data_IF_158532196485
#
_entry.id   IF_158532196485
#
_cell.length_a   1.000
_cell.length_b   1.000
_cell.length_c   1.000
_cell.angle_alpha   90.00
_cell.angle_beta   90.00
_cell.angle_gamma   90.00
#
_symmetry.space_group_name_H-M   'P 1'
#
loop_
_entity.id
_entity.type
_entity.pdbx_description
1 polymer ?
#
# COMPACT_ATOMS: atom_id res chain seq x y z
N UNK A 1 9.23 -10.98 24.49
CA UNK A 1 8.57 -9.56 24.75
C UNK A 1 7.38 -9.76 23.90
N UNK A 2 6.13 -9.65 24.69
CA UNK A 2 5.00 -9.65 23.97
C UNK A 2 4.73 -7.94 23.23
N UNK A 3 5.23 -7.61 22.03
CA UNK A 3 4.79 -6.19 21.02
C UNK A 3 3.34 -6.11 21.40
N UNK A 4 2.26 -6.62 21.86
CA UNK A 4 1.10 -6.04 22.02
C UNK A 4 0.76 -6.10 22.85
N UNK A 5 1.93 -5.66 24.60
CA UNK A 5 1.19 -5.47 25.55
C UNK A 5 0.55 -4.27 26.08
N UNK A 6 0.26 -3.38 24.84
CA UNK A 6 -0.43 -2.05 25.00
C UNK A 6 -0.83 -1.78 23.57
N UNK A 7 -1.48 -0.70 23.14
CA UNK A 7 -2.22 -0.34 21.90
C UNK A 7 -1.08 0.16 21.12
N UNK A 8 0.25 0.52 21.83
CA UNK A 8 1.19 0.53 20.82
C UNK A 8 1.76 -0.48 19.50
N UNK A 9 1.34 -1.37 19.94
CA UNK A 9 1.73 -2.57 19.17
C UNK A 9 1.05 -2.97 18.07
N UNK A 10 -0.36 -2.05 18.06
CA UNK A 10 -1.53 -2.04 16.58
C UNK A 10 -1.60 -0.72 16.37
N UNK A 11 -1.41 0.51 16.99
CA UNK A 11 -1.32 2.33 16.24
C UNK A 11 -0.16 1.91 15.99
N UNK A 12 0.90 1.44 16.31
CA UNK A 12 2.55 2.00 16.10
C UNK A 12 2.89 3.35 17.15
N UNK A 13 4.01 3.61 17.17
CA UNK A 13 4.76 4.76 17.55
C UNK A 13 4.67 6.05 17.07
N UNK A 14 4.11 6.74 16.23
CA UNK A 14 3.68 7.86 15.82
C UNK A 14 3.41 8.72 16.70
N UNK A 15 4.36 9.65 16.73
CA UNK A 15 3.69 10.90 18.06
C UNK A 15 4.28 12.23 17.40
N UNK A 16 3.11 12.80 17.92
CA UNK A 16 3.03 14.55 17.16
C UNK A 16 4.09 14.73 17.50
N UNK A 17 5.12 15.11 18.40
CA UNK A 17 6.20 15.54 18.78
C UNK A 17 7.33 14.92 18.04
N UNK A 18 7.70 13.52 18.00
CA UNK A 18 8.15 13.54 16.76
C UNK A 18 8.00 14.07 15.56
N UNK A 19 6.61 14.12 14.68
CA UNK A 19 6.14 14.83 13.69
C UNK A 19 7.26 16.39 14.09
N UNK A 20 6.61 16.89 15.14
CA UNK A 20 6.87 18.40 15.29
C UNK A 20 8.67 18.72 15.19
N UNK A 21 9.45 17.47 15.64
CA UNK A 21 10.46 17.78 15.65
C UNK A 21 11.94 17.71 13.94
N UNK A 22 11.20 16.74 13.57
CA UNK A 22 11.45 15.97 12.06
C UNK A 22 11.47 17.31 10.79
N UNK A 23 9.82 17.96 11.48
CA UNK A 23 9.83 19.15 10.69
C UNK A 23 10.63 20.26 10.69
N UNK A 24 11.20 20.98 12.07
CA UNK A 24 12.02 21.68 12.20
C UNK A 24 13.74 21.11 11.88
N UNK A 25 13.95 20.18 12.24
CA UNK A 25 15.14 19.10 11.88
C UNK A 25 15.24 19.44 10.43
N UNK A 26 14.31 19.15 9.52
CA UNK A 26 14.29 19.09 8.11
C UNK A 26 14.65 20.97 7.31
N UNK A 27 14.06 21.88 7.98
CA UNK A 27 14.02 23.14 7.46
C UNK A 27 15.39 23.20 7.96
N UNK A 28 16.03 23.00 8.66
CA UNK A 28 17.35 23.35 9.20
C UNK A 28 18.39 22.55 8.82
N UNK A 29 18.56 21.48 8.39
CA UNK A 29 19.07 20.75 7.25
C UNK A 29 19.19 21.50 6.17
N UNK A 30 17.70 21.56 5.39
CA UNK A 30 17.40 22.09 3.88
C UNK A 30 18.36 23.53 4.08
N UNK A 31 18.35 24.03 4.83
CA UNK A 31 18.62 25.85 5.22
C UNK A 31 20.53 25.31 4.93
N UNK A 32 20.68 24.54 6.13
CA UNK A 32 22.66 24.29 5.76
C UNK A 32 22.93 24.11 4.30
N UNK A 33 22.63 22.99 3.87
CA UNK A 33 22.90 22.54 2.49
C UNK A 33 22.75 23.76 1.25
N UNK A 34 21.71 24.55 1.82
CA UNK A 34 21.29 25.83 0.88
C UNK A 34 22.25 26.49 0.86
N UNK A 35 22.64 27.19 2.14
CA UNK A 35 23.62 28.43 2.24
C UNK A 35 24.81 27.26 2.06
N UNK A 36 25.45 26.17 1.73
CA UNK A 36 26.67 25.96 1.47
C UNK A 36 26.83 25.97 -0.03
N UNK A 37 25.57 25.64 -0.60
CA UNK A 37 24.84 25.68 -2.22
C UNK A 37 25.68 27.23 -3.04
N UNK A 38 25.18 28.46 -1.77
CA UNK A 38 24.98 29.89 -2.30
C UNK A 38 24.63 29.93 -3.53
N UNK A 39 25.14 29.97 -4.65
CA UNK A 39 24.41 30.46 -6.25
C UNK A 39 23.86 29.53 -6.72
N UNK A 40 23.98 28.09 -6.14
CA UNK A 40 23.76 26.98 -6.53
C UNK A 40 22.73 26.65 -5.82
N UNK A 41 21.51 27.42 -5.14
CA UNK A 41 20.93 26.95 -4.17
C UNK A 41 19.73 26.28 -4.41
N UNK A 42 19.92 27.09 -5.89
CA UNK A 42 18.26 26.84 -6.42
C UNK A 42 18.47 25.25 -7.06
N UNK A 43 19.07 24.35 -7.28
CA UNK A 43 19.36 23.25 -7.30
C UNK A 43 18.83 22.12 -6.38
N UNK A 44 18.52 22.42 -4.89
CA UNK A 44 18.01 22.05 -3.70
C UNK A 44 16.79 22.21 -4.02
N UNK A 45 16.49 23.76 -4.56
CA UNK A 45 14.99 23.67 -4.06
C UNK A 45 14.16 23.17 -5.35
N UNK A 46 14.68 22.95 -6.21
CA UNK A 46 14.24 22.53 -7.31
C UNK A 46 14.20 20.44 -7.19
N UNK A 47 15.43 20.19 -6.32
CA UNK A 47 14.98 18.54 -5.72
C UNK A 47 14.32 18.75 -5.06
N UNK A 48 14.16 19.15 -4.01
CA UNK A 48 12.52 19.34 -3.14
C UNK A 48 11.66 19.67 -3.71
N UNK A 49 10.75 20.47 -4.66
CA UNK A 49 10.13 20.73 -5.36
C UNK A 49 9.76 19.10 -5.73
N UNK A 50 10.96 18.14 -6.62
CA UNK A 50 10.56 17.28 -6.90
C UNK A 50 9.67 16.30 -6.11
N UNK A 51 10.60 16.46 -4.82
CA UNK A 51 10.41 15.27 -3.71
C UNK A 51 8.59 15.61 -3.28
N UNK A 52 8.67 17.04 -3.01
CA UNK A 52 7.13 17.41 -2.89
C UNK A 52 5.80 16.89 -3.18
N UNK A 53 6.37 17.14 -4.68
CA UNK A 53 5.08 17.46 -5.93
C UNK A 53 4.78 15.62 -5.85
N UNK A 54 6.05 14.88 -5.77
CA UNK A 54 5.89 13.51 -5.98
C UNK A 54 4.91 12.71 -4.75
N UNK A 55 5.45 13.42 -3.73
CA UNK A 55 4.81 12.46 -2.06
C UNK A 55 3.72 13.09 -2.02
N UNK A 56 3.18 14.18 -2.72
CA UNK A 56 2.21 14.62 -2.79
C UNK A 56 1.23 14.43 -3.83
N UNK A 57 1.42 13.82 -4.66
CA UNK A 57 0.54 13.37 -6.21
C UNK A 57 -0.08 12.02 -5.86
N UNK A 58 0.46 10.76 -4.90
CA UNK A 58 0.05 9.97 -4.58
C UNK A 58 -0.78 10.24 -3.22
N UNK A 59 -2.49 10.57 -2.80
CA UNK A 59 -2.85 10.17 -1.76
C UNK A 59 -2.97 8.86 -0.77
N UNK A 60 -2.60 9.08 0.60
CA UNK A 60 -2.82 8.06 1.15
C UNK A 60 -4.37 7.14 0.79
N UNK A 61 -5.21 7.89 1.53
CA UNK A 61 -6.66 7.34 1.45
C UNK A 61 -6.93 7.05 -0.03
N UNK A 62 -6.35 7.39 -1.24
CA UNK A 62 -6.61 6.49 -2.41
C UNK A 62 -6.05 5.52 -2.77
N UNK A 63 -4.66 4.91 -2.31
CA UNK A 63 -4.17 4.19 -1.70
C UNK A 63 -4.58 3.19 -1.37
N UNK A 64 -5.31 3.13 -0.41
CA UNK A 64 -5.98 2.42 0.80
C UNK A 64 -7.23 1.94 0.14
N UNK A 65 -7.81 2.85 -0.46
CA UNK A 65 -8.94 2.70 -0.96
C UNK A 65 -9.03 1.64 -2.54
N UNK A 66 -8.20 2.47 -3.29
CA UNK A 66 -7.82 1.27 -4.81
C UNK A 66 -7.21 -0.20 -3.98
N UNK A 67 -6.63 -0.13 -3.18
CA UNK A 67 -6.41 -1.93 -2.59
C UNK A 67 -7.72 -2.22 -1.66
N UNK A 68 -8.13 -1.83 -0.76
CA UNK A 68 -10.23 -1.90 -0.61
C UNK A 68 -10.82 -2.82 -1.95
N UNK A 69 -10.92 -1.95 -3.19
CA UNK A 69 -11.74 -1.83 -3.88
C UNK A 69 -11.66 -2.97 -4.92
N UNK A 70 -10.23 -3.16 -4.97
CA UNK A 70 -9.75 -4.11 -5.84
C UNK A 70 -10.18 -5.69 -5.52
N UNK A 71 -10.40 -5.88 -4.25
CA UNK A 71 -10.40 -7.22 -3.46
C UNK A 71 -12.23 -7.02 -3.24
N UNK A 72 -12.36 -6.43 -3.67
CA UNK A 72 -14.29 -6.12 -3.37
C UNK A 72 -14.68 -6.18 -4.88
N UNK A 73 -13.99 -6.48 -6.12
CA UNK A 73 -14.11 -6.62 -7.06
C UNK A 73 -13.93 -8.25 -7.71
N UNK A 74 -13.18 -8.52 -6.74
CA UNK A 74 -12.72 -9.88 -6.58
C UNK A 74 -14.06 -10.94 -6.16
N UNK A 75 -14.28 -10.46 -4.96
CA UNK A 75 -15.55 -10.70 -4.21
C UNK A 75 -16.80 -10.51 -5.29
N UNK A 76 -17.11 -9.93 -5.94
CA UNK A 76 -18.18 -9.37 -7.03
C UNK A 76 -18.44 -10.60 -7.72
N UNK A 77 -16.68 -11.34 -8.40
CA UNK A 77 -17.06 -12.27 -9.18
C UNK A 77 -17.23 -13.14 -8.52
N UNK A 78 -17.01 -13.72 -7.12
CA UNK A 78 -16.74 -14.97 -6.74
C UNK A 78 -18.53 -14.99 -6.16
N UNK A 79 -19.26 -13.88 -6.36
CA UNK A 79 -21.07 -14.05 -5.65
C UNK A 79 -21.40 -14.20 -7.59
N UNK A 80 -21.14 -13.48 -8.34
CA UNK A 80 -21.84 -14.06 -9.71
C UNK A 80 -21.30 -15.28 -9.90
N UNK A 81 -20.42 -15.68 -9.79
CA UNK A 81 -19.65 -17.60 -10.30
C UNK A 81 -20.64 -18.20 -9.17
N UNK A 82 -21.12 -18.12 -7.85
CA UNK A 82 -21.72 -19.14 -7.01
C UNK A 82 -23.17 -18.63 -7.29
N UNK A 83 -23.83 -17.25 -8.16
CA UNK A 83 -25.32 -17.64 -7.84
C UNK A 83 -25.40 -17.58 -9.46
N UNK A 84 -24.68 -17.99 -10.45
CA UNK A 84 -24.55 -18.62 -11.66
C UNK A 84 -25.19 -17.34 -12.67
N UNK A 85 -24.88 -16.19 -12.43
CA UNK A 85 -24.91 -14.74 -12.86
C UNK A 85 -23.76 -14.51 -13.31
N UNK A 86 -23.56 -14.57 -14.59
CA UNK A 86 -22.39 -14.33 -15.38
C UNK A 86 -22.15 -12.71 -16.15
N UNK A 87 -22.28 -11.37 -15.25
CA UNK A 87 -21.81 -10.10 -15.85
C UNK A 87 -20.66 -10.05 -16.28
N UNK A 88 -20.10 -10.41 -16.01
CA UNK A 88 -18.02 -10.21 -15.54
C UNK A 88 -17.21 -11.08 -16.59
N UNK A 89 -17.74 -11.57 -17.92
CA UNK A 89 -17.21 -13.05 -18.28
C UNK A 89 -15.75 -12.57 -18.92
N UNK A 90 -15.47 -11.52 -19.16
CA UNK A 90 -14.48 -10.56 -19.57
C UNK A 90 -13.48 -10.40 -18.48
N UNK A 91 -13.71 -10.47 -17.41
CA UNK A 91 -12.55 -9.76 -16.19
C UNK A 91 -11.39 -11.09 -16.57
N UNK A 92 -10.10 -10.39 -16.25
CA UNK A 92 -8.55 -11.15 -16.65
C UNK A 92 -8.78 -12.26 -15.78
N UNK A 93 -9.27 -12.13 -14.46
CA UNK A 93 -9.30 -13.66 -13.49
C UNK A 93 -10.43 -14.58 -13.45
N UNK A 94 -11.67 -14.30 -13.94
CA UNK A 94 -12.98 -14.81 -14.51
C UNK A 94 -12.53 -16.38 -14.07
N UNK A 95 -11.73 -16.75 -15.32
CA UNK A 95 -11.60 -18.33 -15.65
C UNK A 95 -11.13 -18.53 -14.80
N UNK A 96 -10.13 -18.57 -13.69
CA UNK A 96 -8.93 -18.61 -12.77
C UNK A 96 -9.92 -19.05 -10.99
N UNK A 97 -11.03 -17.75 -11.17
CA UNK A 97 -11.80 -18.23 -9.78
C UNK A 97 -12.77 -19.19 -9.95
N UNK A 98 -13.32 -19.29 -11.39
CA UNK A 98 -14.27 -19.95 -11.44
C UNK A 98 -14.06 -21.83 -11.44
N UNK A 99 -11.89 -21.65 -12.36
CA UNK A 99 -12.22 -23.24 -12.19
C UNK A 99 -11.95 -23.48 -10.66
N UNK A 100 -11.14 -22.54 -9.90
CA UNK A 100 -11.08 -22.64 -8.77
C UNK A 100 -12.40 -23.23 -7.20
N UNK A 101 -13.08 -22.39 -8.06
CA UNK A 101 -14.69 -22.53 -6.84
C UNK A 101 -15.11 -23.81 -7.50
N UNK A 102 -15.09 -24.06 -8.60
CA UNK A 102 -15.41 -25.64 -9.03
C UNK A 102 -14.38 -26.78 -8.32
N UNK A 103 -13.26 -25.94 -8.43
CA UNK A 103 -12.69 -27.47 -7.98
C UNK A 103 -12.63 -28.05 -6.44
N UNK A 104 -13.45 -26.86 -5.25
CA UNK A 104 -13.11 -26.47 -4.29
C UNK A 104 -14.66 -26.05 -3.56
N UNK A 105 -15.24 -26.98 -4.22
CA UNK A 105 -16.96 -26.85 -3.75
C UNK A 105 -16.96 -27.06 -1.94
N UNK A 106 -17.54 -25.63 -1.66
CA UNK A 106 -17.90 -25.74 -0.11
C UNK A 106 -18.75 -26.31 0.64
N UNK A 107 -19.14 -26.96 1.61
CA UNK A 107 -20.22 -27.68 1.79
C UNK A 107 -21.24 -26.88 2.90
N UNK A 108 -20.98 -25.17 2.81
CA UNK A 108 -20.97 -23.98 3.73
C UNK A 108 -22.67 -23.68 3.18
N UNK A 109 -23.87 -23.82 3.72
CA UNK A 109 -25.51 -23.69 2.98
C UNK A 109 -25.21 -21.73 3.23
N UNK A 110 -24.92 -21.13 4.40
CA UNK A 110 -24.75 -19.47 3.96
C UNK A 110 -24.05 -18.61 2.78
N UNK A 111 -24.59 -18.12 1.56
CA UNK A 111 -23.66 -17.78 0.77
C UNK A 111 -22.75 -16.89 1.16
N UNK A 112 -22.82 -15.52 2.21
CA UNK A 112 -21.44 -15.04 2.71
C UNK A 112 -20.51 -15.93 3.51
N UNK A 113 -20.84 -17.13 3.84
CA UNK A 113 -20.03 -17.57 4.51
C UNK A 113 -19.12 -18.31 3.74
N UNK A 114 -19.36 -18.84 2.41
CA UNK A 114 -18.53 -19.28 0.91
C UNK A 114 -18.17 -18.17 0.28
N UNK A 115 -18.33 -17.33 0.39
CA UNK A 115 -17.95 -16.21 0.14
C UNK A 115 -16.56 -15.71 0.35
N UNK A 116 -16.52 -15.18 1.77
CA UNK A 116 -15.47 -15.37 2.65
C UNK A 116 -14.82 -16.07 3.16
N UNK A 117 -14.88 -16.96 2.41
CA UNK A 117 -14.24 -18.67 2.63
C UNK A 117 -13.24 -18.72 1.17
N UNK A 118 -13.83 -18.25 -0.03
CA UNK A 118 -13.12 -18.53 -1.51
C UNK A 118 -11.84 -17.08 -1.27
N UNK A 119 -12.78 -16.08 -0.56
CA UNK A 119 -11.97 -14.32 -0.59
C UNK A 119 -10.88 -15.01 0.21
N UNK A 120 -10.91 -15.87 1.12
CA UNK A 120 -9.72 -16.06 1.93
C UNK A 120 -8.21 -17.25 1.14
N UNK A 121 -9.10 -18.09 0.40
CA UNK A 121 -8.32 -19.38 -0.22
C UNK A 121 -7.55 -18.73 -1.72
N UNK A 122 -8.39 -17.74 -2.14
CA UNK A 122 -8.02 -16.86 -3.69
C UNK A 122 -7.33 -15.23 -3.47
N UNK A 123 -7.23 -15.23 -2.07
CA UNK A 123 -6.43 -13.80 -1.72
C UNK A 123 -4.86 -13.43 -2.33
N UNK A 124 -4.25 -15.16 -1.85
CA UNK A 124 -2.55 -14.90 -2.52
C UNK A 124 -2.64 -14.96 -3.77
N UNK A 125 -3.46 -15.66 -4.81
CA UNK A 125 -3.03 -16.01 -6.26
C UNK A 125 -3.47 -14.36 -6.81
N UNK A 126 -4.79 -13.59 -6.11
CA UNK A 126 -5.08 -12.61 -6.77
C UNK A 126 -3.91 -11.53 -6.80
N UNK A 127 -3.53 -11.51 -4.94
CA UNK A 127 -2.39 -10.07 -4.87
C UNK A 127 -1.39 -10.07 -5.69
N UNK A 128 -0.66 -11.46 -5.76
CA UNK A 128 0.50 -11.05 -7.23
C UNK A 128 0.49 -10.36 -8.17
N UNK A 129 -0.70 -10.20 -8.89
CA UNK A 129 -0.97 -9.80 -10.23
C UNK A 129 -2.22 -8.34 -9.92
N UNK A 130 -2.69 -8.14 -8.60
CA UNK A 130 -2.95 -6.73 -8.54
C UNK A 130 -1.79 -5.58 -7.91
N UNK A 131 -0.95 -6.29 -7.05
CA UNK A 131 0.09 -5.47 -6.74
C UNK A 131 0.85 -5.33 -8.55
N UNK A 132 1.24 -5.95 -9.34
CA UNK A 132 2.20 -5.66 -10.41
C UNK A 132 1.36 -4.45 -11.57
N UNK A 133 -0.04 -4.91 -11.32
CA UNK A 133 -0.96 -4.04 -11.92
C UNK A 133 -0.93 -2.79 -11.48
N UNK A 134 -1.28 -2.39 -10.10
CA UNK A 134 -1.01 -0.80 -9.04
C UNK A 134 0.17 -0.65 -8.98
N UNK A 135 1.54 -1.27 -9.15
CA UNK A 135 2.87 -0.85 -8.93
C UNK A 135 2.49 0.18 -10.75
N UNK A 136 3.03 -0.78 -11.71
CA UNK A 136 2.63 -0.27 -13.23
C UNK A 136 2.17 1.27 -13.60
N UNK A 137 0.92 0.79 -12.35
CA UNK A 137 -0.34 2.26 -12.55
C UNK A 137 0.20 3.98 -12.03
N UNK A 138 1.05 3.14 -10.55
CA UNK A 138 1.27 4.25 -9.83
C UNK A 138 3.30 4.88 -10.79
N UNK A 139 3.53 3.79 -11.17
CA UNK A 139 5.08 4.49 -12.27
C UNK A 139 4.83 5.32 -13.31
N UNK A 140 2.71 4.77 -13.88
CA UNK A 140 3.00 5.97 -14.71
C UNK A 140 2.62 6.95 -14.59
N UNK A 141 1.32 7.31 -13.52
CA UNK A 141 0.94 8.67 -13.01
C UNK A 141 2.13 9.55 -12.73
N UNK A 142 3.51 8.55 -11.50
CA UNK A 142 4.40 9.54 -11.29
C UNK A 142 5.21 10.28 -12.32
N UNK A 143 5.04 9.12 -13.77
CA UNK A 143 5.71 9.87 -14.89
C UNK A 143 5.49 10.88 -14.99
N UNK A 144 3.75 10.93 -15.47
CA UNK A 144 3.52 12.76 -15.38
C UNK A 144 3.81 13.67 -15.04
N UNK A 145 4.70 13.95 -13.69
CA UNK A 145 4.88 15.31 -13.07
C UNK A 145 5.99 15.01 -12.34
N UNK A 146 7.19 13.92 -12.80
CA UNK A 146 8.11 13.86 -12.15
C UNK A 146 9.28 12.96 -13.33
N UNK A 147 10.04 14.16 -13.60
CA UNK A 147 11.48 13.95 -14.34
C UNK A 147 12.79 13.08 -13.37
N UNK A 148 12.59 11.40 -13.16
CA UNK A 148 12.93 10.95 -12.74
C UNK A 148 14.90 10.82 -13.53
N UNK A 149 14.89 11.40 -14.10
CA UNK A 149 16.03 11.84 -14.94
C UNK A 149 16.83 13.52 -14.18
N UNK A 150 16.12 14.35 -14.62
CA UNK A 150 16.30 15.12 -13.81
C UNK A 150 16.74 15.36 -12.05
N UNK A 151 15.79 14.04 -11.33
CA UNK A 151 15.70 14.25 -10.05
C UNK A 151 17.09 13.92 -9.60
N UNK A 152 17.60 12.70 -10.56
CA UNK A 152 19.07 12.54 -9.92
C UNK A 152 20.29 13.06 -10.46
N UNK A 153 20.13 13.57 -12.07
CA UNK A 153 20.77 15.06 -12.14
C UNK A 153 21.17 15.82 -10.97
N UNK A 154 19.83 16.15 -10.41
CA UNK A 154 20.50 17.33 -8.96
C UNK A 154 21.09 16.95 -8.23
N UNK A 155 20.31 15.43 -7.80
CA UNK A 155 20.96 14.45 -6.85
C UNK A 155 22.34 14.58 -6.61
N UNK A 156 22.95 14.03 -7.93
CA UNK A 156 24.73 13.82 -8.52
C UNK A 156 25.18 15.13 -8.21
N UNK A 157 24.67 16.70 -8.65
CA UNK A 157 25.33 17.89 -8.85
C UNK A 157 25.29 18.47 -7.49
N UNK A 158 24.35 17.82 -6.67
CA UNK A 158 24.54 18.80 -5.12
C UNK A 158 25.46 17.84 -4.39
N UNK A 159 24.94 16.70 -4.61
CA UNK A 159 26.71 15.68 -3.84
C UNK A 159 27.92 16.25 -4.24
N UNK A 160 28.56 16.81 -5.82
CA UNK A 160 29.40 16.87 -6.18
C UNK A 160 29.72 18.53 -5.42
N UNK A 161 29.04 19.41 -4.89
CA UNK A 161 28.82 20.54 -4.17
C UNK A 161 28.96 20.60 -2.88
N UNK A 162 28.54 19.68 -2.20
CA UNK A 162 29.08 19.14 -1.40
C UNK A 162 29.96 18.54 -0.65
N UNK A 163 30.94 17.93 -1.72
CA UNK A 163 31.94 16.82 -1.86
C UNK A 163 31.46 15.53 -0.87
N UNK A 164 30.23 15.00 -0.90
CA UNK A 164 29.96 13.73 -0.51
C UNK A 164 28.24 13.73 -0.24
N UNK A 165 27.21 12.25 -0.21
CA UNK A 165 26.15 12.16 -0.14
C UNK A 165 25.41 12.40 1.58
N UNK A 166 26.64 12.55 2.44
CA UNK A 166 25.57 12.02 4.16
C UNK A 166 24.78 13.28 4.28
N UNK A 167 24.95 14.36 4.03
CA UNK A 167 24.17 15.62 4.12
C UNK A 167 22.64 14.94 3.52
N UNK A 168 22.55 14.65 2.21
CA UNK A 168 21.37 14.44 1.66
C UNK A 168 20.78 13.12 1.93
N UNK A 169 21.52 12.37 2.42
CA UNK A 169 21.13 10.83 2.82
C UNK A 169 20.36 11.34 4.15
N UNK A 170 21.09 12.22 5.45
CA UNK A 170 20.27 12.86 6.43
C UNK A 170 19.33 13.61 6.38
N UNK A 171 18.85 14.43 5.05
CA UNK A 171 18.31 15.16 4.68
C UNK A 171 16.64 14.17 4.29
N UNK A 172 17.35 13.21 3.56
CA UNK A 172 16.28 12.14 2.91
C UNK A 172 15.58 11.29 4.31
N UNK A 173 16.40 10.83 5.10
CA UNK A 173 16.26 10.27 6.30
C UNK A 173 15.08 11.31 7.23
N UNK A 174 15.45 12.89 6.64
CA UNK A 174 14.45 13.87 7.31
C UNK A 174 12.91 13.81 6.70
N UNK A 175 12.81 13.65 5.63
CA UNK A 175 11.95 13.81 4.76
C UNK A 175 10.75 12.86 5.08
N UNK A 176 11.70 11.34 4.87
CA UNK A 176 10.82 10.13 5.26
C UNK A 176 9.71 10.47 6.33
N UNK A 177 10.88 10.78 7.62
CA UNK A 177 10.28 10.63 8.87
C UNK A 177 9.18 12.00 8.70
N UNK A 178 8.97 12.80 8.04
CA UNK A 178 8.01 13.86 8.04
C UNK A 178 7.00 13.85 7.35
N UNK A 179 7.00 13.57 6.17
CA UNK A 179 6.08 13.80 4.48
C UNK A 179 5.80 12.33 3.99
N UNK A 180 6.74 11.38 4.10
CA UNK A 180 6.56 10.17 3.72
C UNK A 180 6.06 8.94 4.75
N UNK A 181 5.05 9.41 5.60
CA UNK A 181 4.74 8.18 6.86
C UNK A 181 4.91 7.09 6.20
N UNK A 182 4.47 6.79 5.23
CA UNK A 182 4.01 5.46 4.98
C UNK A 182 3.85 5.46 3.29
N UNK A 183 4.58 3.90 2.13
CA UNK A 183 4.67 4.38 1.48
C UNK A 183 3.57 3.57 0.24
N UNK A 184 2.97 4.70 -0.68
CA UNK A 184 1.52 4.39 -1.72
C UNK A 184 1.46 2.85 -1.22
N UNK A 185 2.45 1.71 -2.01
CA UNK A 185 2.20 0.36 -1.97
C UNK A 185 1.90 -0.28 -0.91
N UNK A 186 2.86 -0.23 0.19
CA UNK A 186 2.30 -0.39 1.81
C UNK A 186 0.61 -0.40 1.84
N UNK A 187 0.56 1.57 1.71
CA UNK A 187 -0.84 1.28 2.09
C UNK A 187 -1.98 0.55 1.51
N UNK A 188 -1.58 0.31 -0.06
CA UNK A 188 -2.13 -0.06 -1.07
C UNK A 188 -2.19 -1.79 -0.86
N UNK A 189 -1.43 -2.02 -0.16
CA UNK A 189 -1.25 -3.76 0.35
C UNK A 189 -2.18 -3.54 1.76
N UNK A 190 -1.94 -2.99 2.31
CA UNK A 190 -2.76 -2.98 3.74
C UNK A 190 -4.34 -2.55 3.55
N UNK A 191 -4.93 -1.74 2.93
CA UNK A 191 -6.25 -1.71 1.79
C UNK A 191 -7.06 -3.35 1.58
N UNK A 192 -6.27 -3.87 0.85
CA UNK A 192 -6.34 -5.14 0.25
C UNK A 192 -6.57 -6.33 1.58
N UNK A 193 -5.17 -6.02 2.56
CA UNK A 193 -5.55 -6.96 4.05
C UNK A 193 -6.67 -6.69 4.80
N UNK A 194 -7.48 -5.11 4.71
CA UNK A 194 -8.23 -4.60 5.60
C UNK A 194 -9.01 -5.62 4.78
N UNK A 195 -9.79 -5.87 3.79
CA UNK A 195 -10.59 -6.31 3.31
C UNK A 195 -10.59 -7.53 3.11
N UNK A 196 -9.33 -8.62 3.25
CA UNK A 196 -9.27 -9.92 3.55
C UNK A 196 -9.69 -10.02 4.85
N UNK A 197 -9.26 -8.96 6.29
CA UNK A 197 -9.71 -9.05 7.61
C UNK A 197 -10.94 -9.22 7.78
N UNK A 198 -12.21 -8.62 7.08
CA UNK A 198 -13.22 -8.65 6.90
C UNK A 198 -13.86 -10.14 6.51
N UNK A 199 -12.96 -10.69 5.51
CA UNK A 199 -13.83 -11.96 5.43
C UNK A 199 -13.25 -12.78 6.40
N UNK A 200 -11.98 -13.02 7.14
CA UNK A 200 -11.97 -13.81 8.17
C UNK A 200 -12.42 -13.47 9.44
N UNK A 201 -12.56 -12.36 9.65
CA UNK A 201 -13.36 -12.46 11.07
C UNK A 201 -14.70 -12.53 10.61
N UNK A 202 -15.38 -12.47 9.42
CA UNK A 202 -17.00 -13.12 9.46
C UNK A 202 -17.44 -14.14 10.17
N UNK A 203 -18.45 -13.85 10.79
CA UNK A 203 -18.99 -15.34 11.77
C UNK A 203 -20.42 -16.09 10.57
N UNK A 204 -19.58 -17.39 10.81
CA UNK A 204 -20.72 -18.12 10.22
C UNK A 204 -21.64 -18.19 11.00
N UNK A 205 -23.21 -18.48 10.33
CA UNK A 205 -24.35 -18.52 11.51
C UNK A 205 -24.34 -20.04 11.60
N UNK A 206 -24.13 -21.39 10.87
CA UNK A 206 -24.46 -22.41 11.13
C UNK A 206 -23.63 -23.03 12.38
N UNK A 207 -22.12 -22.10 12.66
CA UNK A 207 -21.42 -22.82 13.42
C UNK A 207 -21.24 -22.07 14.97
N UNK A 208 -21.70 -20.74 14.15
CA UNK A 208 -20.80 -19.70 15.02
C UNK A 208 -19.28 -19.50 15.22
N UNK A 209 -18.48 -19.82 14.13
CA UNK A 209 -17.52 -19.65 14.46
C UNK A 209 -16.48 -18.57 13.42
N UNK A 210 -15.75 -18.15 13.67
CA UNK A 210 -15.00 -17.12 12.28
C UNK A 210 -14.57 -17.60 11.21
N UNK A 211 -14.26 -17.22 10.02
CA UNK A 211 -14.26 -18.06 9.17
C UNK A 211 -12.36 -18.36 8.91
N UNK A 212 -11.46 -17.61 9.64
CA UNK A 212 -10.60 -17.95 10.39
C UNK A 212 -10.18 -19.27 10.83
N UNK A 213 -11.31 -19.87 11.57
CA UNK A 213 -11.16 -20.27 12.85
C UNK A 213 -11.65 -22.03 11.62
N UNK A 214 -12.48 -21.34 10.75
CA UNK A 214 -13.30 -22.65 9.43
C UNK A 214 -11.85 -22.90 8.96
N UNK A 215 -11.27 -22.41 8.69
CA UNK A 215 -10.18 -22.94 7.34
C UNK A 215 -8.93 -22.88 8.72
N UNK A 216 -8.84 -23.18 9.88
CA UNK A 216 -7.47 -24.03 10.94
C UNK A 216 -8.66 -25.45 11.10
N UNK A 217 -9.82 -25.31 11.27
CA UNK A 217 -10.30 -26.61 11.15
C UNK A 217 -10.68 -27.82 10.09
N UNK A 218 -10.22 -27.18 8.87
CA UNK A 218 -10.35 -27.28 7.75
C UNK A 218 -9.10 -27.61 6.96
N UNK A 219 -8.55 -28.61 6.43
CA UNK A 219 -6.94 -28.50 5.54
C UNK A 219 -7.49 -28.32 4.22
N UNK A 220 -7.47 -26.94 4.13
CA UNK A 220 -8.22 -26.54 2.59
C UNK A 220 -6.44 -26.67 1.73
#
# INVERSE_FOLDING_TARGET
MNIYENESGILGSASVDSLKESIKEFFKQTTEIRTRLGRQGYLLDKYLSYLFEATNGILAYEAATEGFETVTTMNSLCVEILKGEVKNKEHPFYEQVKAFIDAHPLKYQESFTRLSLYDAMLSCDYLESAYEQYYTDLVADIREFLDIVDLNDLYNKICEVLGGEKELEQLYLLFCQRFLIAKAMDIFLQGMTNQLLYSLTYRDRETSKQVFQLLLDEAF
#
